data_IF_445873236534
#
_entry.id   IF_445873236534
#
_cell.length_a   1.000
_cell.length_b   1.000
_cell.length_c   1.000
_cell.angle_alpha   90.00
_cell.angle_beta   90.00
_cell.angle_gamma   90.00
#
_symmetry.space_group_name_H-M   'P 1'
#
loop_
_entity.id
_entity.type
_entity.pdbx_description
1 polymer ?
#
# COMPACT_ATOMS: atom_id res chain seq x y z
N UNK A 1 -19.42 2.05 2.93
CA UNK A 1 -19.04 2.18 3.57
C UNK A 1 -19.74 3.82 4.77
N UNK A 2 -19.47 3.39 5.75
CA UNK A 2 -20.56 4.98 6.52
C UNK A 2 -19.38 6.07 6.10
N UNK A 3 -18.09 6.14 6.17
CA UNK A 3 -17.08 7.39 5.74
C UNK A 3 -17.32 7.51 4.51
N UNK A 4 -17.60 6.77 3.09
CA UNK A 4 -17.84 7.12 1.79
C UNK A 4 -19.14 7.47 1.92
N UNK A 5 -19.75 6.88 2.67
CA UNK A 5 -21.65 8.16 2.26
C UNK A 5 -21.47 9.01 3.08
N UNK A 6 -20.30 9.71 3.98
CA UNK A 6 -20.73 10.63 4.95
C UNK A 6 -19.80 11.49 3.89
N UNK A 7 -18.31 11.35 2.84
CA UNK A 7 -18.17 11.96 1.96
C UNK A 7 -19.08 12.37 0.88
N UNK A 8 -19.71 12.01 0.37
CA UNK A 8 -21.04 12.08 -0.69
C UNK A 8 -21.57 12.84 -0.42
N UNK A 9 -22.20 12.79 1.02
CA UNK A 9 -23.06 13.64 1.41
C UNK A 9 -22.39 15.52 1.29
N UNK A 10 -21.12 15.51 1.82
CA UNK A 10 -20.40 16.70 2.26
C UNK A 10 -19.61 17.32 1.66
N UNK A 11 -19.01 16.47 0.56
CA UNK A 11 -18.10 16.80 -0.36
C UNK A 11 -18.67 17.97 -1.48
N UNK A 12 -18.18 19.09 -2.02
CA UNK A 12 -18.93 19.75 -2.94
C UNK A 12 -17.69 20.02 -4.03
N UNK A 13 -18.38 19.89 -5.22
CA UNK A 13 -17.34 19.40 -6.65
C UNK A 13 -18.12 20.25 -7.26
N UNK A 14 -17.54 20.82 -8.28
CA UNK A 14 -17.58 21.57 -9.71
C UNK A 14 -17.45 20.52 -10.51
N UNK A 15 -18.34 21.01 -11.87
CA UNK A 15 -17.89 19.82 -12.98
C UNK A 15 -16.39 20.31 -13.49
N UNK A 16 -16.13 21.02 -13.45
CA UNK A 16 -14.39 21.57 -13.84
C UNK A 16 -13.36 21.54 -13.06
N UNK A 17 -13.32 20.99 -11.42
CA UNK A 17 -12.75 20.91 -10.73
C UNK A 17 -11.78 20.14 -10.71
N UNK A 18 -10.15 20.38 -10.47
CA UNK A 18 -9.05 19.20 -10.34
C UNK A 18 -8.96 18.90 -9.13
N UNK A 19 -9.46 17.33 -8.65
CA UNK A 19 -9.82 16.55 -7.70
C UNK A 19 -8.73 15.56 -7.55
N UNK A 20 -7.99 15.82 -5.99
CA UNK A 20 -6.97 15.13 -5.52
C UNK A 20 -7.50 14.20 -4.65
N UNK A 21 -7.33 12.84 -4.70
CA UNK A 21 -7.25 11.75 -3.90
C UNK A 21 -6.47 11.39 -3.04
N UNK A 22 -6.30 11.63 -1.84
CA UNK A 22 -4.90 10.99 -1.04
C UNK A 22 -5.16 9.84 -0.41
N UNK A 23 -3.78 9.04 -1.33
CA UNK A 23 -4.16 7.54 -0.70
C UNK A 23 -5.46 6.79 -0.33
N UNK A 24 -6.29 7.34 -0.73
CA UNK A 24 -7.56 6.58 -0.60
C UNK A 24 -8.37 6.12 -2.04
N UNK A 25 -7.50 5.98 -2.73
CA UNK A 25 -8.19 5.40 -4.34
C UNK A 25 -9.22 4.32 -4.19
N UNK A 26 -9.09 3.44 -3.85
CA UNK A 26 -10.05 2.29 -3.25
C UNK A 26 -11.86 2.94 -2.79
N UNK A 27 -11.44 4.16 -2.15
CA UNK A 27 -13.11 4.69 -1.53
C UNK A 27 -14.00 4.58 -2.46
N UNK A 28 -15.41 4.27 -2.16
CA UNK A 28 -16.42 4.16 -2.87
C UNK A 28 -16.97 5.21 -3.46
N UNK A 29 -16.43 6.80 -2.70
CA UNK A 29 -16.87 7.94 -2.93
C UNK A 29 -15.81 8.25 -4.42
N UNK A 30 -14.84 7.62 -4.90
CA UNK A 30 -14.14 7.55 -5.62
C UNK A 30 -14.54 7.99 -7.12
N UNK A 31 -15.36 6.85 -7.43
CA UNK A 31 -16.20 6.76 -8.66
C UNK A 31 -17.68 7.56 -8.80
N UNK A 32 -18.16 8.31 -7.87
CA UNK A 32 -18.66 9.15 -7.97
C UNK A 32 -18.39 10.51 -7.87
N UNK A 33 -17.35 10.87 -7.34
CA UNK A 33 -16.74 12.03 -7.53
C UNK A 33 -16.50 11.94 -9.16
N UNK A 34 -16.11 11.24 -9.59
CA UNK A 34 -15.86 10.93 -11.05
C UNK A 34 -16.89 11.21 -11.83
N UNK A 35 -18.64 11.01 -11.99
CA UNK A 35 -19.36 11.41 -12.46
C UNK A 35 -20.01 12.72 -12.16
N UNK A 36 -19.31 13.25 -11.36
CA UNK A 36 -19.61 14.26 -11.08
C UNK A 36 -18.55 15.65 -11.66
N UNK A 37 -17.33 15.06 -11.45
CA UNK A 37 -16.21 16.17 -12.50
C UNK A 37 -16.12 15.86 -13.78
N UNK A 38 -17.31 16.39 -14.63
CA UNK A 38 -17.18 15.47 -15.68
C UNK A 38 -16.20 16.46 -17.49
N UNK A 39 -15.85 17.49 -16.72
CA UNK A 39 -14.74 18.51 -17.42
C UNK A 39 -13.52 18.57 -16.47
N UNK A 40 -13.36 18.60 -15.68
CA UNK A 40 -12.34 18.75 -14.42
C UNK A 40 -11.13 16.95 -14.57
N UNK A 41 -10.72 17.06 -13.80
CA UNK A 41 -9.46 15.72 -13.26
C UNK A 41 -9.54 15.58 -12.18
N UNK A 42 -9.85 14.08 -11.71
CA UNK A 42 -9.42 13.34 -11.32
C UNK A 42 -8.41 12.50 -10.67
N UNK A 43 -7.40 13.59 -10.02
CA UNK A 43 -5.73 12.72 -9.96
C UNK A 43 -5.97 12.10 -8.19
N UNK A 44 -5.31 10.44 -8.82
CA UNK A 44 -5.20 9.55 -7.48
C UNK A 44 -3.77 9.86 -7.49
N UNK A 45 -3.89 10.30 -6.43
CA UNK A 45 -2.64 10.12 -5.16
C UNK A 45 -1.99 8.99 -4.60
N UNK A 46 -1.65 7.79 -4.99
CA UNK A 46 -2.05 6.78 -4.15
C UNK A 46 -0.84 5.73 -4.34
N UNK A 47 -0.33 5.22 -3.19
CA UNK A 47 0.96 4.72 -2.78
C UNK A 47 0.89 2.66 -3.04
N UNK A 48 -0.68 2.40 -2.89
CA UNK A 48 -1.06 1.14 -2.99
C UNK A 48 -1.35 0.57 -3.80
N UNK A 49 -0.54 -0.38 -5.00
CA UNK A 49 -0.72 -0.94 -6.21
C UNK A 49 -2.53 -1.82 -6.18
N UNK A 50 -2.59 -2.56 -5.20
CA UNK A 50 -4.08 -3.22 -5.52
C UNK A 50 -4.80 -2.26 -5.05
N UNK A 51 -4.65 -1.19 -4.39
CA UNK A 51 -6.11 -0.20 -4.10
C UNK A 51 -5.95 0.51 -5.61
N UNK A 52 -5.04 0.78 -5.82
CA UNK A 52 -5.37 1.49 -7.82
C UNK A 52 -6.07 1.24 -8.43
N UNK A 53 -5.47 -0.54 -8.41
CA UNK A 53 -6.17 -1.53 -9.60
C UNK A 53 -7.32 -1.60 -9.00
N UNK A 54 -8.20 -1.75 -8.23
CA UNK A 54 -9.18 -1.75 -7.40
C UNK A 54 -10.37 -0.44 -7.78
N UNK A 55 -9.48 0.79 -7.69
CA UNK A 55 -9.52 2.16 -8.02
C UNK A 55 -10.21 2.04 -9.71
N UNK A 56 -9.62 1.85 -10.76
CA UNK A 56 -9.67 1.61 -12.00
C UNK A 56 -10.64 0.61 -12.44
N UNK A 57 -10.74 -1.11 -11.85
CA UNK A 57 -12.07 -1.64 -12.18
C UNK A 57 -13.20 -0.80 -11.70
N UNK A 58 -13.25 0.02 -10.44
CA UNK A 58 -14.13 0.26 -10.27
C UNK A 58 -14.83 1.83 -11.15
N UNK A 59 -13.75 2.57 -11.58
CA UNK A 59 -13.69 3.70 -12.68
C UNK A 59 -14.47 2.85 -13.66
N UNK A 60 -13.84 1.73 -14.51
CA UNK A 60 -14.33 1.42 -15.45
C UNK A 60 -16.04 0.32 -16.07
N UNK A 61 -16.06 -0.13 -14.29
CA UNK A 61 -17.92 -0.55 -14.41
C UNK A 61 -18.66 0.39 -14.45
N UNK A 62 -18.22 2.12 -13.70
CA UNK A 62 -19.09 3.06 -13.88
C UNK A 62 -19.06 3.49 -15.48
N UNK A 63 -17.84 3.31 -16.19
CA UNK A 63 -18.32 3.65 -17.63
C UNK A 63 -18.71 3.31 -18.42
N UNK A 64 -18.97 1.48 -18.11
CA UNK A 64 -19.38 0.68 -19.25
C UNK A 64 -21.02 0.47 -18.99
N UNK A 65 -21.80 1.34 -18.29
CA UNK A 65 -22.96 1.74 -17.81
C UNK A 65 -23.44 2.69 -18.88
N UNK A 66 -24.83 2.61 -19.83
CA UNK A 66 -25.80 3.20 -20.10
C UNK A 66 -25.46 4.81 -19.98
N UNK A 67 -25.47 5.57 -20.70
CA UNK A 67 -25.60 7.18 -20.71
C UNK A 67 -23.44 7.20 -19.93
N UNK A 68 -22.73 6.59 -19.59
CA UNK A 68 -21.25 6.91 -18.89
C UNK A 68 -20.60 7.54 -20.53
N UNK A 69 -19.91 9.03 -20.17
CA UNK A 69 -19.39 9.72 -21.17
C UNK A 69 -18.10 9.72 -20.68
N UNK A 70 -17.03 8.94 -22.11
CA UNK A 70 -15.91 8.87 -22.42
C UNK A 70 -14.63 9.96 -21.78
N UNK A 71 -14.17 9.11 -21.14
CA UNK A 71 -12.89 9.15 -20.77
C UNK A 71 -11.63 8.54 -20.10
N UNK A 72 -11.54 7.29 -20.02
CA UNK A 72 -10.28 7.43 -18.32
C UNK A 72 -9.08 7.96 -19.03
N UNK A 73 -9.30 9.12 -19.82
CA UNK A 73 -8.25 10.10 -19.57
C UNK A 73 -8.14 11.09 -18.62
N UNK A 74 -9.07 11.32 -18.00
CA UNK A 74 -9.57 12.36 -16.97
C UNK A 74 -8.94 11.50 -15.73
N UNK A 75 -8.52 10.20 -15.71
CA UNK A 75 -7.72 10.26 -14.31
C UNK A 75 -6.39 9.51 -14.30
N UNK A 76 -6.00 10.36 -13.55
CA UNK A 76 -4.43 10.03 -13.54
C UNK A 76 -4.17 9.88 -12.28
N UNK A 77 -3.13 8.29 -12.34
CA UNK A 77 -2.43 8.46 -11.19
C UNK A 77 -0.75 8.76 -11.13
N UNK A 78 -0.61 9.08 -9.72
CA UNK A 78 1.02 9.88 -9.38
C UNK A 78 1.06 9.05 -8.19
N UNK A 79 2.37 8.33 -7.98
CA UNK A 79 2.94 7.71 -7.07
C UNK A 79 2.84 8.60 -5.41
N UNK A 80 2.13 8.43 -4.33
CA UNK A 80 1.46 9.48 -3.44
C UNK A 80 3.26 10.11 -3.05
N UNK A 81 4.00 9.00 -2.75
CA UNK A 81 5.20 9.56 -1.80
C UNK A 81 6.02 10.36 -3.09
N UNK A 82 5.97 10.64 -4.11
CA UNK A 82 6.37 11.45 -5.31
C UNK A 82 5.48 12.69 -5.94
N UNK A 83 3.97 13.06 -4.95
CA UNK A 83 3.40 13.97 -5.34
C UNK A 83 4.53 15.26 -5.77
N UNK A 84 5.27 15.42 -4.37
CA UNK A 84 5.64 16.68 -4.71
C UNK A 84 7.14 16.83 -5.82
N UNK A 85 7.02 16.07 -6.17
CA UNK A 85 8.15 15.77 -7.61
C UNK A 85 7.98 16.13 -9.07
N UNK A 86 6.67 15.40 -8.79
CA UNK A 86 6.29 15.22 -10.30
C UNK A 86 4.59 15.90 -11.04
N UNK A 87 4.15 16.96 -9.60
CA UNK A 87 3.27 17.84 -10.38
C UNK A 87 3.75 19.24 -9.24
N UNK A 88 2.58 20.40 -10.16
CA UNK A 88 3.38 21.69 -9.92
C UNK A 88 2.46 22.31 -8.56
N UNK A 89 2.92 23.05 -7.52
CA UNK A 89 1.81 23.33 -6.80
C UNK A 89 0.78 24.10 -7.30
N UNK A 90 -0.51 24.56 -6.33
CA UNK A 90 -1.18 25.06 -6.41
C UNK A 90 -2.30 24.82 -7.32
N UNK A 91 -2.94 23.52 -7.96
CA UNK A 91 -3.17 23.23 -9.29
C UNK A 91 -4.27 22.30 -8.90
N UNK A 92 -4.59 22.09 -7.58
CA UNK A 92 -6.14 21.39 -7.03
C UNK A 92 -7.08 22.45 -6.34
N UNK A 93 -8.25 22.34 -7.08
CA UNK A 93 -9.15 22.99 -6.48
C UNK A 93 -9.58 21.91 -5.44
N UNK A 94 -10.06 20.38 -5.06
CA UNK A 94 -10.10 19.81 -4.32
C UNK A 94 -9.77 18.91 -3.85
N UNK A 95 -9.20 18.74 -2.28
CA UNK A 95 -8.61 17.68 -2.06
C UNK A 95 -9.46 16.63 -1.23
N UNK A 96 -9.16 15.45 -0.86
CA UNK A 96 -10.31 14.24 0.09
C UNK A 96 -8.61 13.13 0.23
N UNK A 97 -9.20 13.41 1.52
CA UNK A 97 -8.44 12.09 2.37
C UNK A 97 -9.06 11.10 3.40
N UNK A 98 -9.40 9.85 2.98
CA UNK A 98 -10.15 8.87 3.75
C UNK A 98 -8.66 8.63 5.01
N UNK A 99 -8.98 8.81 6.15
CA UNK A 99 -7.90 8.02 7.34
C UNK A 99 -7.97 6.60 7.07
N UNK A 100 -8.96 6.21 7.10
CA UNK A 100 -9.30 4.35 7.10
C UNK A 100 -7.74 3.84 6.34
N UNK A 101 -7.99 4.60 4.86
CA UNK A 101 -6.73 3.78 3.91
C UNK A 101 -5.71 4.36 4.47
N UNK A 102 -5.16 5.07 5.27
CA UNK A 102 -3.81 5.77 5.50
C UNK A 102 -3.28 4.80 6.26
N UNK A 103 -1.76 4.41 5.81
CA UNK A 103 -0.80 2.81 6.73
C UNK A 103 -0.33 3.36 8.05
N UNK A 104 -0.30 4.76 8.40
CA UNK A 104 0.32 5.41 9.26
C UNK A 104 -0.32 6.69 9.55
N UNK A 105 -0.05 7.20 10.71
CA UNK A 105 0.35 8.90 11.32
C UNK A 105 1.31 9.13 10.23
N UNK A 106 2.53 8.60 9.70
CA UNK A 106 3.24 9.32 8.86
C UNK A 106 2.77 9.85 7.77
N UNK A 107 1.90 8.91 7.25
CA UNK A 107 1.27 9.05 6.02
C UNK A 107 -0.03 10.29 6.11
N UNK A 108 -0.37 10.27 7.31
CA UNK A 108 -1.30 11.16 7.46
C UNK A 108 -1.04 12.65 7.51
N UNK A 109 0.61 12.67 7.74
CA UNK A 109 1.01 13.82 8.07
C UNK A 109 1.74 14.44 6.89
N UNK A 110 1.98 13.26 5.89
CA UNK A 110 2.64 13.86 4.36
C UNK A 110 1.45 14.18 3.47
N UNK A 111 0.38 13.60 3.63
CA UNK A 111 -1.03 13.73 3.46
C UNK A 111 -1.35 14.99 3.58
N UNK A 112 -1.35 16.07 4.44
CA UNK A 112 -1.36 17.51 5.13
C UNK A 112 -0.87 18.45 4.24
N UNK A 113 0.71 17.99 4.32
CA UNK A 113 1.73 18.99 3.50
C UNK A 113 1.39 18.52 2.02
N UNK A 114 0.99 17.50 1.70
CA UNK A 114 0.82 17.61 -0.22
C UNK A 114 -0.73 18.36 -0.10
N UNK A 115 -1.00 18.33 0.68
CA UNK A 115 -2.32 19.11 0.21
C UNK A 115 -2.13 20.79 0.17
N UNK A 116 -0.83 20.89 1.31
CA UNK A 116 -0.64 22.45 1.81
C UNK A 116 0.07 22.67 0.22
N UNK A 117 0.71 22.16 -0.21
CA UNK A 117 1.43 21.97 -1.81
C UNK A 117 0.33 22.25 -2.83
N UNK A 118 -0.55 21.13 -2.99
CA UNK A 118 -0.99 20.80 -3.88
C UNK A 118 -2.05 21.78 -4.32
N UNK A 119 -3.21 22.35 -3.46
CA UNK A 119 -4.24 23.75 -3.04
C UNK A 119 -3.60 24.85 -3.68
N UNK A 120 -5.01 25.20 -4.29
CA UNK A 120 -5.39 26.52 -4.95
C UNK A 120 -5.47 27.46 -3.95
N UNK A 121 -5.40 28.53 -3.49
CA UNK A 121 -5.70 29.70 -2.48
C UNK A 121 -7.57 29.52 -3.04
N UNK A 122 -7.84 29.23 -1.52
CA UNK A 122 -9.61 28.91 -1.77
C UNK A 122 -10.03 27.48 -2.09
N UNK A 123 -8.55 27.05 -2.47
CA UNK A 123 -9.01 25.26 -2.54
C UNK A 123 -9.13 24.77 -1.34
N UNK A 124 -9.98 23.35 -1.03
CA UNK A 124 -10.28 22.79 0.14
C UNK A 124 -9.88 21.41 0.11
N UNK A 125 -10.03 21.19 1.37
CA UNK A 125 -9.33 19.47 1.57
C UNK A 125 -10.67 19.15 2.83
N UNK A 126 -11.12 17.80 2.31
CA UNK A 126 -11.67 17.32 3.21
C UNK A 126 -10.97 16.02 3.50
N UNK A 127 -11.27 15.79 4.83
CA UNK A 127 -10.90 14.42 5.53
C UNK A 127 -12.46 14.17 6.51
N UNK A 128 -12.26 12.82 5.97
CA UNK A 128 -12.97 11.78 6.88
C UNK A 128 -12.49 10.61 7.94
N UNK A 129 -12.79 10.40 8.78
CA UNK A 129 -12.79 9.48 9.82
C UNK A 129 -12.86 9.46 11.09
N UNK A 130 -12.49 8.34 12.07
CA UNK A 130 -13.28 8.45 13.38
C UNK A 130 -12.68 8.88 14.42
N UNK A 131 -13.07 9.08 15.79
CA UNK A 131 -13.03 9.67 16.47
C UNK A 131 -11.54 8.65 17.38
N UNK A 132 -11.90 7.10 17.57
CA UNK A 132 -11.01 6.50 17.70
C UNK A 132 -9.49 6.43 17.27
N UNK A 133 -9.52 6.82 16.41
CA UNK A 133 -8.77 6.62 14.61
C UNK A 133 -7.88 8.05 14.83
N UNK A 134 -8.15 8.67 16.24
CA UNK A 134 -7.19 10.37 15.58
C UNK A 134 -7.89 11.27 14.90
N UNK A 135 -9.32 11.38 14.27
CA UNK A 135 -9.96 12.32 13.82
C UNK A 135 -9.59 13.75 14.57
N UNK A 136 -9.60 13.90 15.76
CA UNK A 136 -9.87 15.27 16.76
C UNK A 136 -7.99 15.40 16.45
N UNK A 137 -7.59 14.92 16.31
CA UNK A 137 -6.05 15.21 16.68
C UNK A 137 -5.74 16.16 14.73
N UNK A 138 -5.76 15.29 13.67
CA UNK A 138 -6.11 15.36 12.50
C UNK A 138 -6.64 17.32 12.35
N UNK A 139 -7.91 17.42 13.01
CA UNK A 139 -8.45 18.31 12.78
C UNK A 139 -7.44 19.66 13.46
N UNK A 140 -6.65 19.21 14.85
CA UNK A 140 -6.01 20.60 15.17
C UNK A 140 -4.66 20.69 14.21
N UNK A 141 -4.33 19.65 13.32
CA UNK A 141 -3.59 19.57 12.64
C UNK A 141 -3.83 20.61 11.21
N UNK A 142 -4.93 20.22 10.96
CA UNK A 142 -5.28 21.39 9.82
C UNK A 142 -5.91 22.67 10.68
N UNK A 143 -5.76 23.00 11.43
CA UNK A 143 -6.63 24.38 12.03
C UNK A 143 -5.19 24.86 12.41
N UNK A 144 -3.91 24.22 12.75
CA UNK A 144 -2.36 24.52 12.21
C UNK A 144 -2.02 24.93 10.92
N UNK A 145 -2.04 24.31 10.31
CA UNK A 145 -1.56 24.31 9.01
C UNK A 145 -2.32 24.95 8.00
N UNK A 146 -3.71 25.44 8.44
CA UNK A 146 -4.33 25.87 7.12
C UNK A 146 -5.32 27.07 7.83
N UNK A 147 -5.09 27.38 9.11
CA UNK A 147 -5.63 28.79 9.81
C UNK A 147 -6.90 28.19 10.09
N UNK A 148 -7.76 27.41 9.96
CA UNK A 148 -9.13 27.13 10.16
C UNK A 148 -9.43 25.67 9.56
N UNK A 149 -10.51 25.27 10.24
CA UNK A 149 -10.98 24.11 10.47
C UNK A 149 -12.27 23.91 10.69
N UNK A 150 -13.38 23.38 9.75
CA UNK A 150 -14.43 23.36 10.10
C UNK A 150 -14.89 21.77 10.51
N UNK A 151 -15.82 21.49 11.40
CA UNK A 151 -16.54 20.12 11.17
C UNK A 151 -18.33 20.07 10.34
N UNK A 152 -18.08 19.31 9.22
CA UNK A 152 -19.56 19.43 8.13
C UNK A 152 -20.77 18.26 8.69
N UNK A 153 -19.97 17.13 9.14
CA UNK A 153 -20.75 16.12 9.78
C UNK A 153 -20.01 15.31 10.79
N UNK A 154 -21.21 14.36 11.85
CA UNK A 154 -20.68 13.79 12.71
C UNK A 154 -21.79 12.96 12.50
N UNK A 155 -21.24 11.42 12.27
CA UNK A 155 -22.40 10.26 12.64
C UNK A 155 -21.55 8.89 13.00
N UNK A 156 -22.34 8.41 13.92
CA UNK A 156 -21.54 7.40 14.41
C UNK A 156 -20.14 6.89 14.92
N UNK A 157 -19.80 8.26 15.68
CA UNK A 157 -18.35 8.60 15.71
C UNK A 157 -17.05 9.06 15.11
N UNK A 158 -17.89 8.74 13.37
CA UNK A 158 -17.15 9.49 12.62
C UNK A 158 -17.02 11.19 11.96
N UNK A 159 -16.29 11.66 11.67
CA UNK A 159 -16.53 12.98 11.00
C UNK A 159 -16.04 13.55 9.86
N UNK A 160 -16.73 14.74 9.31
CA UNK A 160 -15.78 14.92 7.89
C UNK A 160 -15.61 16.63 8.60
N UNK A 161 -14.05 17.00 8.22
CA UNK A 161 -13.91 18.21 8.62
C UNK A 161 -13.39 18.18 7.34
N UNK A 162 -13.25 19.97 7.20
CA UNK A 162 -13.06 20.60 6.18
C UNK A 162 -12.33 21.82 6.42
N UNK A 163 -11.15 22.01 5.81
CA UNK A 163 -10.27 23.54 5.37
C UNK A 163 -10.12 24.15 4.25
N UNK A 164 -9.74 25.45 4.21
CA UNK A 164 -9.93 26.76 3.22
C UNK A 164 -8.65 26.72 3.23
N UNK A 165 -7.48 26.66 1.62
CA UNK A 165 -6.34 27.37 1.75
C UNK A 165 -6.78 28.85 1.65
N UNK A 166 -5.98 29.64 2.59
CA UNK A 166 -6.00 31.07 2.94
C UNK A 166 -4.92 30.99 1.48
N UNK A 167 -5.34 32.55 1.55
CA UNK A 167 -4.78 33.32 0.61
C UNK A 167 -3.37 34.24 1.45
N UNK A 168 -2.89 33.60 2.43
CA UNK A 168 -1.58 34.05 2.68
C UNK A 168 -0.42 33.23 2.84
N UNK A 169 0.35 33.83 1.68
CA UNK A 169 1.96 33.58 1.55
C UNK A 169 2.15 32.47 0.92
N UNK A 170 2.92 32.04 0.15
CA UNK A 170 3.34 30.91 -0.49
C UNK A 170 3.67 29.82 0.25
N UNK A 171 2.89 28.84 0.79
CA UNK A 171 3.46 27.66 1.64
C UNK A 171 5.11 27.18 1.16
N UNK A 172 5.84 27.44 2.30
CA UNK A 172 7.74 26.95 2.01
C UNK A 172 7.41 26.03 2.46
N UNK A 173 8.34 24.56 1.31
CA UNK A 173 8.66 23.81 2.48
C UNK A 173 9.75 23.81 2.80
N UNK A 174 10.62 24.96 3.63
CA UNK A 174 11.31 25.45 4.47
C UNK A 174 10.93 25.68 6.13
N UNK A 175 9.87 25.72 6.19
CA UNK A 175 9.24 25.75 7.35
C UNK A 175 9.69 24.61 8.38
N UNK A 176 10.83 23.65 8.39
CA UNK A 176 11.29 23.37 9.13
C UNK A 176 10.66 21.59 9.18
N UNK A 177 11.86 20.30 8.75
CA UNK A 177 10.76 19.26 8.70
C UNK A 177 9.80 18.90 8.08
N UNK A 178 9.82 18.67 6.59
CA UNK A 178 9.44 17.89 6.07
C UNK A 178 9.66 17.00 5.72
N UNK A 179 9.87 15.38 6.26
CA UNK A 179 10.28 14.35 5.62
C UNK A 179 9.51 14.04 4.78
N UNK A 180 10.09 14.42 3.31
CA UNK A 180 9.52 14.28 2.46
C UNK A 180 8.90 12.85 1.51
N UNK A 181 9.13 11.73 2.24
CA UNK A 181 8.81 10.34 2.36
C UNK A 181 8.39 9.96 3.74
N UNK A 182 7.02 9.16 3.01
CA UNK A 182 6.15 8.55 4.20
C UNK A 182 7.22 7.41 4.87
N UNK A 183 7.68 7.37 5.99
CA UNK A 183 8.11 5.94 6.21
C UNK A 183 7.79 4.53 6.36
N UNK A 184 8.49 3.92 5.24
CA UNK A 184 7.90 2.58 5.13
C UNK A 184 7.74 1.56 6.37
N UNK A 185 6.95 0.34 6.40
CA UNK A 185 7.03 -0.84 7.42
C UNK A 185 8.60 -0.51 7.92
N UNK A 186 8.04 -0.73 9.56
CA UNK A 186 9.12 -0.26 10.10
C UNK A 186 10.15 0.48 10.52
N UNK A 187 9.66 1.99 10.27
CA UNK A 187 10.87 3.17 9.54
C UNK A 187 11.89 2.59 9.24
N UNK A 188 11.60 1.80 7.55
CA UNK A 188 13.11 1.60 7.25
C UNK A 188 14.18 0.75 7.97
N UNK A 189 13.76 0.15 9.57
CA UNK A 189 14.63 -0.33 10.24
C UNK A 189 14.18 -1.79 10.30
N UNK A 190 15.22 -3.07 10.52
CA UNK A 190 15.29 -3.98 10.44
C UNK A 190 14.17 -4.37 12.22
N UNK A 191 13.20 -4.96 11.58
CA UNK A 191 12.23 -5.42 12.83
C UNK A 191 12.99 -7.05 13.36
N UNK A 192 12.16 -7.34 14.47
CA UNK A 192 12.68 -8.44 15.65
C UNK A 192 12.03 -9.78 14.34
N UNK A 193 11.20 -9.56 13.96
CA UNK A 193 10.58 -10.87 13.26
C UNK A 193 11.51 -11.06 12.02
N UNK A 194 11.70 -9.67 11.15
CA UNK A 194 12.71 -9.63 9.92
C UNK A 194 13.77 -11.09 10.17
N UNK A 195 14.77 -10.15 11.32
CA UNK A 195 15.49 -10.74 11.97
C UNK A 195 15.78 -12.24 12.24
N UNK A 196 15.20 -12.73 12.92
CA UNK A 196 14.80 -14.32 13.08
C UNK A 196 14.33 -15.16 12.50
N UNK A 197 13.71 -14.10 11.27
CA UNK A 197 13.35 -14.83 9.54
C UNK A 197 14.89 -15.39 9.12
N UNK A 198 15.60 -14.06 8.43
CA UNK A 198 16.99 -13.73 7.81
C UNK A 198 17.92 -14.86 8.51
N UNK A 199 17.84 -15.17 10.08
CA UNK A 199 18.42 -16.18 11.17
C UNK A 199 18.09 -17.37 10.68
N UNK A 200 17.04 -18.04 9.95
CA UNK A 200 16.28 -19.43 10.33
C UNK A 200 16.49 -19.90 8.90
N UNK A 201 16.93 -18.95 7.94
CA UNK A 201 16.92 -19.07 6.72
C UNK A 201 18.11 -19.82 5.91
N UNK A 202 17.77 -21.08 4.97
CA UNK A 202 18.43 -21.50 4.58
C UNK A 202 18.75 -21.21 2.88
N UNK A 203 19.68 -20.59 2.08
CA UNK A 203 20.11 -19.86 1.33
C UNK A 203 20.75 -20.86 0.45
N UNK A 204 20.68 -20.89 -0.58
CA UNK A 204 21.78 -21.94 -1.61
C UNK A 204 22.32 -20.92 -2.92
N UNK A 205 23.76 -20.68 -2.94
CA UNK A 205 24.26 -20.07 -4.49
C UNK A 205 23.08 -20.10 -5.76
N UNK A 206 22.61 -20.79 -5.59
CA UNK A 206 22.08 -20.82 -7.02
C UNK A 206 20.48 -20.23 -7.04
N UNK A 207 20.03 -20.28 -5.60
CA UNK A 207 18.50 -20.32 -5.75
C UNK A 207 18.12 -18.97 -6.51
N UNK A 208 17.03 -19.38 -7.21
CA UNK A 208 16.06 -17.83 -7.69
C UNK A 208 14.73 -17.62 -6.67
N UNK A 209 14.99 -16.65 -5.76
CA UNK A 209 14.20 -16.59 -4.70
C UNK A 209 13.15 -15.70 -4.98
N UNK A 210 12.05 -15.41 -4.42
CA UNK A 210 10.69 -14.69 -4.09
C UNK A 210 10.72 -14.06 -2.91
N UNK A 211 10.64 -12.60 -2.34
CA UNK A 211 10.59 -11.92 -1.17
C UNK A 211 9.23 -11.07 -1.53
N UNK A 212 8.09 -11.82 -0.69
CA UNK A 212 6.39 -11.16 -0.74
C UNK A 212 6.39 -10.26 0.13
N UNK A 213 5.91 -8.81 -0.42
CA UNK A 213 5.82 -7.66 0.77
C UNK A 213 6.92 -7.22 1.27
N UNK A 214 8.25 -7.32 0.58
CA UNK A 214 9.67 -6.98 1.08
C UNK A 214 9.95 -5.73 1.47
N UNK A 215 8.58 -4.87 1.45
CA UNK A 215 9.46 -3.64 2.24
C UNK A 215 10.75 -2.87 2.20
N UNK A 216 11.32 -3.18 2.92
CA UNK A 216 12.38 -1.79 3.03
C UNK A 216 13.44 -2.95 2.14
N UNK A 217 13.04 -4.58 1.94
CA UNK A 217 13.90 -5.30 1.37
C UNK A 217 14.61 -5.90 1.90
N UNK A 218 14.98 -5.48 3.25
CA UNK A 218 16.06 -6.80 4.05
C UNK A 218 16.43 -8.04 3.99
N UNK A 219 15.02 -8.86 3.45
CA UNK A 219 15.41 -10.22 3.44
C UNK A 219 15.81 -10.24 2.10
N UNK A 220 15.02 -9.87 0.83
CA UNK A 220 15.31 -10.16 -0.49
C UNK A 220 17.15 -9.42 -0.86
N UNK A 221 17.19 -8.58 -0.05
CA UNK A 221 18.84 -8.39 -0.23
C UNK A 221 19.66 -9.64 0.79
N UNK A 222 19.87 -9.58 1.88
CA UNK A 222 20.36 -10.67 2.29
C UNK A 222 20.15 -12.36 1.39
N UNK A 223 19.20 -12.81 1.05
CA UNK A 223 19.37 -13.61 0.05
C UNK A 223 19.95 -13.47 -1.29
N UNK A 224 19.82 -12.17 -1.76
CA UNK A 224 21.08 -11.70 -2.78
C UNK A 224 22.45 -11.83 -2.62
N UNK A 225 22.80 -11.32 -1.69
CA UNK A 225 23.88 -11.53 -1.30
C UNK A 225 24.42 -12.85 -1.29
N UNK A 226 23.71 -13.77 -0.37
CA UNK A 226 24.23 -15.93 -0.80
C UNK A 226 23.93 -16.09 -1.81
N UNK A 227 22.66 -15.59 -2.56
CA UNK A 227 22.37 -16.42 -3.73
C UNK A 227 22.97 -16.13 -4.59
N UNK A 228 24.31 -16.06 -4.67
CA UNK A 228 25.35 -14.85 -5.76
C UNK A 228 25.56 -15.43 -7.33
N UNK A 229 24.89 -16.42 -7.35
CA UNK A 229 24.42 -17.38 -8.71
C UNK A 229 23.48 -17.30 -9.30
N UNK A 230 22.19 -16.92 -8.40
CA UNK A 230 20.79 -17.08 -8.77
C UNK A 230 20.56 -15.83 -8.88
N UNK A 231 19.29 -15.35 -8.57
CA UNK A 231 17.79 -14.07 -9.09
C UNK A 231 17.22 -14.43 -7.52
N UNK A 232 17.26 -13.05 -7.35
CA UNK A 232 16.01 -12.67 -6.28
C UNK A 232 14.64 -11.47 -6.99
N UNK A 233 13.72 -11.98 -7.16
CA UNK A 233 12.55 -11.11 -7.17
C UNK A 233 12.08 -10.37 -5.46
N UNK A 234 12.06 -9.16 -5.62
CA UNK A 234 11.12 -8.38 -4.59
C UNK A 234 9.78 -7.79 -5.05
N UNK A 235 9.01 -8.44 -3.93
CA UNK A 235 7.62 -7.42 -4.69
C UNK A 235 6.62 -7.06 -3.73
N UNK A 236 6.38 -5.90 -3.77
CA UNK A 236 5.60 -5.25 -2.51
C UNK A 236 4.65 -4.26 -3.64
N UNK A 237 3.38 -4.02 -2.32
CA UNK A 237 2.43 -3.51 -3.40
C UNK A 237 2.30 -1.85 -2.50
N UNK A 238 3.28 -1.01 -2.12
CA UNK A 238 3.38 0.33 -1.79
C UNK A 238 4.33 0.12 -2.77
N UNK A 239 4.61 1.48 -3.88
CA UNK A 239 5.34 2.10 -4.23
C UNK A 239 6.29 2.66 -3.53
N UNK A 240 6.35 3.18 -3.12
CA UNK A 240 7.58 3.82 -1.61
C UNK A 240 8.22 2.16 -1.21
N UNK A 241 7.85 1.43 -0.66
CA UNK A 241 8.55 0.49 -0.20
C UNK A 241 9.54 -0.16 -1.65
N UNK A 242 8.78 -0.17 -2.94
CA UNK A 242 9.62 -0.55 -4.43
C UNK A 242 10.86 0.04 -4.26
N UNK A 243 10.69 1.26 -4.33
CA UNK A 243 11.58 2.39 -4.43
C UNK A 243 12.57 2.62 -3.28
N UNK A 244 12.49 2.42 -2.12
CA UNK A 244 13.31 1.97 -1.57
C UNK A 244 14.37 0.60 -1.44
N UNK A 245 13.32 -0.26 -1.70
CA UNK A 245 14.04 -1.45 -1.77
C UNK A 245 15.21 -1.59 -3.09
N UNK A 246 15.20 -1.17 -4.12
CA UNK A 246 15.67 -0.49 -5.21
C UNK A 246 17.14 -0.06 -5.23
N UNK A 247 16.41 1.47 -4.28
CA UNK A 247 17.79 2.07 -3.81
C UNK A 247 18.79 1.46 -3.19
N UNK A 248 18.38 0.28 -2.55
CA UNK A 248 18.99 -0.06 -1.16
C UNK A 248 20.48 -1.19 -2.01
N UNK A 249 19.65 -1.77 -2.74
CA UNK A 249 19.90 -2.91 -3.65
C UNK A 249 21.05 -2.14 -5.07
N UNK A 250 20.61 -1.02 -5.14
CA UNK A 250 21.66 -0.09 -6.31
C UNK A 250 23.00 0.37 -5.07
N UNK A 251 22.57 1.07 -4.03
CA UNK A 251 23.25 1.06 -3.02
C UNK A 251 24.69 0.03 -2.49
N UNK A 252 23.58 -0.99 -2.47
CA UNK A 252 24.89 -2.58 -2.06
C UNK A 252 25.22 -2.90 -3.21
N UNK A 253 25.16 -2.32 -4.51
CA UNK A 253 26.13 -3.01 -5.98
C UNK A 253 25.57 -4.54 -6.04
N UNK A 254 23.99 -4.61 -5.21
CA UNK A 254 23.52 -6.33 -5.99
C UNK A 254 22.96 -6.01 -7.37
N UNK A 255 23.64 -7.03 -8.61
CA UNK A 255 23.09 -6.67 -9.88
C UNK A 255 21.90 -7.84 -9.85
N UNK A 256 21.90 -8.99 -9.27
CA UNK A 256 21.08 -10.11 -9.45
C UNK A 256 19.91 -9.79 -8.45
N UNK A 257 19.76 -9.00 -8.54
CA UNK A 257 18.12 -7.95 -7.84
C UNK A 257 16.53 -7.84 -9.19
N UNK A 258 15.82 -7.83 -8.93
CA UNK A 258 14.83 -7.51 -9.76
C UNK A 258 13.70 -6.82 -8.41
N UNK A 259 13.16 -5.79 -8.08
CA UNK A 259 12.30 -5.16 -7.50
C UNK A 259 11.08 -4.84 -8.10
N UNK A 260 9.85 -5.12 -7.90
CA UNK A 260 8.96 -4.86 -8.82
C UNK A 260 7.63 -4.48 -7.90
N UNK A 261 6.53 -3.25 -8.29
CA UNK A 261 5.49 -3.33 -7.85
C UNK A 261 4.47 -4.08 -8.19
N UNK A 262 3.40 -5.49 -7.12
CA UNK A 262 2.88 -6.32 -7.17
C UNK A 262 1.44 -6.58 -5.83
N UNK A 263 0.63 -6.73 -6.41
CA UNK A 263 -0.55 -7.27 -5.60
C UNK A 263 -0.05 -8.86 -5.17
N UNK A 264 0.59 -9.39 -4.04
CA UNK A 264 0.97 -10.39 -4.06
C UNK A 264 2.30 -11.14 -4.93
N UNK A 265 1.69 -12.11 -5.92
CA UNK A 265 3.10 -12.65 -6.72
C UNK A 265 2.48 -12.36 -7.99
N UNK A 266 1.16 -11.62 -8.33
CA UNK A 266 0.66 -11.29 -9.59
C UNK A 266 1.80 -10.50 -10.93
N UNK A 267 3.14 -10.18 -10.29
CA UNK A 267 3.39 -10.02 -11.12
C UNK A 267 4.45 -10.64 -12.26
N UNK A 268 4.53 -11.96 -10.68
CA UNK A 268 5.38 -13.00 -11.69
C UNK A 268 4.80 -14.46 -11.38
N UNK A 269 3.30 -14.86 -11.79
CA UNK A 269 2.49 -15.88 -11.42
C UNK A 269 2.96 -16.84 -12.44
N UNK A 270 3.84 -16.39 -13.63
CA UNK A 270 4.45 -17.64 -14.66
C UNK A 270 5.59 -17.54 -14.16
N UNK A 271 6.35 -17.23 -13.39
CA UNK A 271 7.72 -17.10 -12.84
C UNK A 271 7.59 -18.91 -11.88
N UNK A 272 8.62 -19.25 -11.69
CA UNK A 272 8.95 -21.06 -10.71
C UNK A 272 10.00 -20.49 -10.02
N UNK A 273 10.15 -20.85 -8.36
CA UNK A 273 11.26 -20.41 -7.70
C UNK A 273 11.32 -21.56 -6.64
N UNK A 274 12.52 -21.61 -6.32
CA UNK A 274 13.18 -22.23 -5.17
C UNK A 274 13.24 -22.29 -4.36
N UNK A 275 12.86 -20.63 -3.22
CA UNK A 275 13.05 -20.24 -2.45
C UNK A 275 11.88 -18.84 -1.88
N UNK A 276 10.96 -19.17 -1.31
CA UNK A 276 9.73 -17.70 -1.70
C UNK A 276 9.76 -17.65 -0.21
N UNK A 277 9.89 -16.01 0.29
CA UNK A 277 10.00 -15.57 1.87
C UNK A 277 8.77 -14.73 1.96
N UNK A 278 8.44 -14.50 3.30
CA UNK A 278 7.60 -13.75 3.34
C UNK A 278 7.81 -13.39 5.46
N UNK A 279 7.48 -11.49 5.62
CA UNK A 279 7.18 -11.43 6.73
C UNK A 279 6.16 -10.35 6.66
N UNK A 280 4.65 -11.19 6.53
CA UNK A 280 3.14 -10.58 6.25
C UNK A 280 2.70 -9.42 7.21
N UNK A 281 2.63 -8.40 6.52
CA UNK A 281 1.55 -7.45 7.86
C UNK A 281 0.21 -8.24 8.09
N UNK A 282 0.59 -8.06 9.52
CA UNK A 282 -0.48 -8.62 10.63
C UNK A 282 -1.95 -7.59 10.87
N UNK A 283 -1.29 -6.33 10.72
CA UNK A 283 -2.13 -5.30 11.09
C UNK A 283 -2.19 -4.40 9.69
N UNK A 284 -3.52 -4.50 8.98
CA UNK A 284 -4.19 -3.80 7.96
C UNK A 284 -5.62 -2.24 8.18
N UNK A 285 -4.92 -1.01 8.34
CA UNK A 285 -6.23 -0.14 8.70
C UNK A 285 -6.06 -0.20 10.15
N UNK A 286 -5.25 -0.47 11.19
CA UNK A 286 -5.50 -1.13 12.43
C UNK A 286 -6.69 -2.18 13.20
N UNK A 287 -6.74 -2.81 12.13
CA UNK A 287 -7.33 -4.31 12.13
C UNK A 287 -6.42 -5.35 12.08
N UNK A 288 -6.81 -6.38 12.65
CA UNK A 288 -5.61 -7.52 12.91
C UNK A 288 -6.30 -8.40 12.26
N UNK A 289 -5.56 -9.34 10.94
CA UNK A 289 -6.06 -9.77 9.90
C UNK A 289 -4.94 -11.22 9.18
N UNK A 290 -5.76 -12.01 9.24
CA UNK A 290 -4.52 -13.48 8.39
C UNK A 290 -4.67 -13.49 7.01
N UNK A 291 -5.79 -12.63 7.05
CA UNK A 291 -6.31 -13.35 5.30
C UNK A 291 -5.14 -12.61 4.21
N UNK A 292 -4.21 -11.84 4.65
CA UNK A 292 -3.42 -11.58 3.17
C UNK A 292 -2.30 -12.43 3.48
N UNK A 293 -1.79 -12.90 4.85
CA UNK A 293 -0.97 -13.74 5.10
C UNK A 293 -1.37 -15.41 4.44
N UNK A 294 -2.48 -15.92 5.09
CA UNK A 294 -2.92 -16.77 4.52
C UNK A 294 -3.10 -16.60 2.68
N UNK A 295 -3.53 -15.39 1.90
CA UNK A 295 -3.27 -15.50 0.45
C UNK A 295 -1.76 -15.45 0.01
N UNK A 296 -0.67 -14.90 0.66
CA UNK A 296 0.50 -15.09 0.18
C UNK A 296 1.23 -16.46 0.29
N UNK A 297 0.92 -17.49 1.42
CA UNK A 297 0.86 -18.70 2.15
C UNK A 297 0.47 -19.68 0.55
N UNK A 298 -0.60 -19.25 -0.36
CA UNK A 298 -1.38 -20.35 -1.36
C UNK A 298 -0.61 -19.69 -2.73
N UNK A 299 0.03 -18.17 -2.90
CA UNK A 299 0.08 -17.81 -3.73
C UNK A 299 1.76 -17.98 -3.79
N UNK A 300 2.84 -18.33 -2.60
CA UNK A 300 3.74 -18.95 -2.26
C UNK A 300 3.93 -20.38 -3.12
N UNK A 301 3.06 -21.30 -2.48
CA UNK A 301 2.51 -22.76 -3.22
C UNK A 301 2.48 -23.18 -4.78
N UNK A 302 1.94 -21.82 -5.63
CA UNK A 302 1.71 -21.82 -6.52
C UNK A 302 3.08 -21.12 -7.14
N UNK A 303 3.86 -20.27 -6.95
CA UNK A 303 5.18 -20.14 -7.65
C UNK A 303 5.92 -20.95 -7.56
N UNK A 304 5.95 -22.18 -6.42
CA UNK A 304 7.48 -22.24 -6.01
C UNK A 304 7.58 -23.81 -6.75
N UNK A 305 8.80 -24.44 -6.90
CA UNK A 305 9.12 -25.33 -8.12
C UNK A 305 9.06 -26.56 -6.85
N UNK A 306 9.07 -27.29 -7.61
CA UNK A 306 9.19 -28.95 -7.04
C UNK A 306 9.94 -28.82 -5.52
N UNK A 307 10.29 -29.19 -4.88
CA UNK A 307 11.29 -29.55 -3.68
C UNK A 307 11.75 -27.86 -3.20
N UNK A 308 10.54 -27.19 -3.92
CA UNK A 308 10.94 -25.39 -3.12
C UNK A 308 10.47 -25.46 -1.38
N UNK A 309 11.09 -24.05 -1.14
CA UNK A 309 10.89 -23.88 0.51
C UNK A 309 10.34 -22.82 0.35
N UNK A 310 9.69 -23.07 1.59
CA UNK A 310 8.54 -21.68 1.44
C UNK A 310 8.81 -21.26 3.10
N UNK A 311 9.39 -19.64 3.64
CA UNK A 311 9.85 -19.38 4.66
C UNK A 311 8.83 -18.34 4.94
N UNK A 312 8.12 -18.04 6.50
CA UNK A 312 7.06 -16.90 7.10
C UNK A 312 7.40 -16.53 8.29
N UNK A 313 7.19 -15.45 9.28
CA UNK A 313 7.47 -15.46 10.38
C UNK A 313 6.28 -14.99 10.63
N UNK A 314 6.02 -15.42 11.73
CA UNK A 314 4.76 -14.78 12.51
C UNK A 314 4.75 -14.49 13.91
N UNK A 315 3.63 -13.80 14.20
CA UNK A 315 3.32 -13.86 16.34
C UNK A 315 3.25 -15.27 16.35
N UNK A 316 3.26 -15.63 17.21
CA UNK A 316 3.29 -17.07 18.42
C UNK A 316 1.08 -17.10 18.15
N UNK A 317 0.89 -16.15 18.86
CA UNK A 317 -0.49 -16.21 18.64
C UNK A 317 -1.51 -17.39 17.09
N UNK A 318 -0.86 -16.01 16.34
CA UNK A 318 -1.38 -16.45 14.60
C UNK A 318 -0.74 -18.22 14.59
N UNK A 319 -2.38 -18.34 13.86
CA UNK A 319 -2.27 -19.90 13.57
C UNK A 319 -2.09 -19.79 11.69
N UNK A 320 -0.55 -19.97 11.54
CA UNK A 320 -0.74 -19.99 9.92
C UNK A 320 -0.36 -21.78 9.86
N UNK A 321 -0.10 -22.63 10.53
CA UNK A 321 0.53 -24.35 10.26
C UNK A 321 -1.16 -24.79 9.44
N UNK A 322 -2.48 -24.16 10.27
CA UNK A 322 -3.41 -25.05 9.18
C UNK A 322 -3.62 -24.68 7.64
N UNK A 323 -3.08 -23.07 7.24
CA UNK A 323 -3.39 -22.90 6.11
C UNK A 323 -1.73 -23.51 5.45
N UNK A 324 -0.96 -23.29 5.80
CA UNK A 324 0.37 -24.16 4.95
C UNK A 324 0.23 -26.17 5.06
N UNK A 325 -0.06 -25.92 5.60
CA UNK A 325 -0.77 -27.78 5.87
C UNK A 325 -1.62 -28.37 4.49
N UNK A 326 -2.74 -27.08 4.71
CA UNK A 326 -3.42 -27.22 3.28
C UNK A 326 -2.69 -26.84 1.75
N UNK A 327 -1.55 -26.05 2.05
CA UNK A 327 -0.52 -25.83 0.59
C UNK A 327 0.61 -26.83 0.43
N UNK A 328 1.08 -27.24 1.60
CA UNK A 328 2.45 -28.16 1.72
C UNK A 328 2.53 -29.36 2.66
N UNK A 329 3.61 -30.43 1.93
CA UNK A 329 3.15 -31.59 2.79
C UNK A 329 4.22 -31.36 3.76
N UNK A 330 5.09 -30.65 4.07
CA UNK A 330 5.88 -30.78 5.38
C UNK A 330 6.04 -29.41 5.67
N UNK A 331 5.75 -29.08 7.55
CA UNK A 331 5.52 -27.90 7.99
C UNK A 331 6.20 -28.10 9.46
N UNK A 332 6.86 -27.46 9.34
CA UNK A 332 8.05 -27.16 10.51
C UNK A 332 8.11 -25.77 11.08
N UNK A 333 8.46 -25.91 12.12
CA UNK A 333 9.01 -24.21 13.13
C UNK A 333 10.55 -24.62 13.06
N UNK A 334 11.08 -23.82 12.55
CA UNK A 334 13.04 -23.62 12.15
C UNK A 334 13.34 -22.86 13.33
N UNK A 335 12.78 -21.69 13.30
CA UNK A 335 13.38 -20.80 14.21
C UNK A 335 12.28 -20.25 14.86
N UNK A 336 12.45 -18.84 16.12
CA UNK A 336 11.45 -18.28 16.77
C UNK A 336 12.20 -17.82 18.21
N UNK A 337 11.71 -17.00 19.07
CA UNK A 337 11.58 -16.68 20.09
C UNK A 337 10.22 -17.36 21.13
N UNK A 338 9.83 -16.15 22.09
CA UNK A 338 8.60 -16.37 23.00
C UNK A 338 7.60 -15.46 22.61
N UNK A 339 7.76 -14.56 21.32
CA UNK A 339 6.92 -13.58 20.43
C UNK A 339 6.79 -14.04 19.11
N UNK A 340 7.71 -14.34 18.28
CA UNK A 340 7.62 -15.21 17.08
C UNK A 340 8.22 -16.28 16.90
N UNK A 341 7.38 -16.86 15.66
CA UNK A 341 7.93 -17.88 15.19
C UNK A 341 8.43 -17.95 13.60
N UNK A 342 8.72 -18.67 13.70
CA UNK A 342 9.54 -19.18 12.10
C UNK A 342 9.15 -20.33 11.35
N UNK A 343 8.08 -20.66 10.45
CA UNK A 343 7.81 -21.51 10.27
C UNK A 343 8.13 -22.13 8.33
N UNK A 344 8.76 -23.37 8.14
CA UNK A 344 9.43 -23.42 6.65
C UNK A 344 8.32 -24.39 6.52
N UNK A 345 7.85 -24.58 4.84
CA UNK A 345 6.88 -25.62 4.06
C UNK A 345 7.64 -25.88 3.20
N UNK A 346 7.16 -26.55 2.54
CA UNK A 346 7.91 -27.54 1.35
C UNK A 346 7.17 -28.84 0.78
N UNK A 347 7.57 -28.89 -0.56
CA UNK A 347 6.85 -29.81 -0.95
C UNK A 347 5.31 -29.08 -1.56
N UNK A 348 5.03 -28.23 -2.26
CA UNK A 348 3.54 -27.47 -1.96
C UNK A 348 2.65 -28.59 -3.36
N UNK A 349 1.40 -28.95 -2.56
CA UNK A 349 0.69 -29.39 -3.05
C UNK A 349 -0.38 -28.66 -4.23
N UNK A 350 0.20 -29.67 -5.96
CA UNK A 350 -0.34 -28.89 -6.52
C UNK A 350 -2.13 -29.61 -6.98
N UNK A 351 -3.19 -28.79 -6.82
CA UNK A 351 -4.18 -29.27 -7.50
C UNK A 351 -3.81 -30.65 -8.66
N UNK A 352 -3.81 -31.92 -8.66
CA UNK A 352 -4.49 -32.31 -9.67
C UNK A 352 -5.45 -31.51 -10.80
N UNK A 353 -4.21 -31.63 -11.79
CA UNK A 353 -4.35 -30.82 -13.06
C UNK A 353 -5.55 -32.51 -13.89
N UNK A 354 -6.75 -32.93 -13.27
CA UNK A 354 -7.69 -33.64 -14.38
C UNK A 354 -7.48 -33.28 -15.50
N UNK A 355 -7.20 -34.93 -16.01
CA UNK A 355 -6.85 -35.53 -17.50
C UNK A 355 -8.01 -35.21 -18.42
N UNK A 356 -8.47 -33.96 -18.90
CA UNK A 356 -10.00 -33.72 -19.59
C UNK A 356 -9.98 -32.33 -20.08
N UNK A 357 -8.32 -30.75 -19.78
CA UNK A 357 -8.98 -29.57 -20.18
C UNK A 357 -7.62 -29.81 -21.17
N UNK A 358 -7.40 -30.20 -21.99
CA UNK A 358 -7.05 -30.02 -22.83
C UNK A 358 -7.81 -29.94 -24.50
#
# INVERSE_FOLDING_TARGET
>A
MLHSSLLDNTVQLAIDDRVLILNSAADPFVPKAAQQVVAGELLLAEDNIALLQSAYAALEREHSMPGGRNSLSRYRHVPFHEYTLREAPATIDVAVMNMLYQPSNAWLIYGLQVTGYALKPGGRLYVVGAKDRGVLSMAKRMQTLFGNVETLEISKGQRVLCSRKMDRGTWSPDTGQISLVPTIFAEGKLDEGTRLLIEALEVHTTDVALDIGCGAGFIGLHIARLASKGQVTMLDASLAAVDVARQRAEQGGLTNVQVLPSDGVQAVQAQRFDLVVTNPPFHLAGIQTTEIAERFMREAAQVLRPRGRFYVVANRFLKYEPTLRACFKIVEEVGGNTRFKVLRAMDPIRASTRPGDL
#
